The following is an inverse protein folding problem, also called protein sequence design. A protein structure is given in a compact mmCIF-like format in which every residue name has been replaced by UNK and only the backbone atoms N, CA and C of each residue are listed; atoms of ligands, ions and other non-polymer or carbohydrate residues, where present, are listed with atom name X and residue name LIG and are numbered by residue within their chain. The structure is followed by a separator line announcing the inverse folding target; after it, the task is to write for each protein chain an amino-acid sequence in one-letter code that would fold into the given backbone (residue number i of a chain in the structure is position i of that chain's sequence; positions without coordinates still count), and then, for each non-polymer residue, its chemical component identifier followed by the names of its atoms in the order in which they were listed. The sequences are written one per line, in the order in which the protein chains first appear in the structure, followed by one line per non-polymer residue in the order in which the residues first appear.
data_IF_933776092639
#
_entry.id   IF_933776092639
#
_cell.length_a   1.000
_cell.length_b   1.000
_cell.length_c   1.000
_cell.angle_alpha   90.00
_cell.angle_beta   90.00
_cell.angle_gamma   90.00
#
_symmetry.space_group_name_H-M   'P 1'
#
loop_
_entity.id
_entity.type
_entity.pdbx_description
1 polymer ?
#
# COMPACT_ATOMS: atom_id res chain seq x y z
N UNK A 1 -20.18 -8.95 -8.30
CA UNK A 1 -19.89 -9.45 -6.93
C UNK A 1 -18.97 -8.70 -5.91
N UNK A 2 -19.33 -9.24 -4.80
CA UNK A 2 -19.05 -8.28 -3.13
C UNK A 2 -17.66 -8.55 -3.36
N UNK A 3 -16.29 -7.99 -2.68
CA UNK A 3 -15.14 -8.30 -2.86
C UNK A 3 -15.14 -8.87 -1.19
N UNK A 4 -13.83 -9.25 -0.93
CA UNK A 4 -14.24 -9.85 0.57
C UNK A 4 -13.32 -8.75 1.81
N UNK A 5 -14.64 -8.67 2.44
CA UNK A 5 -14.81 -7.26 3.42
C UNK A 5 -13.43 -7.48 4.10
N UNK A 6 -12.27 -6.27 4.98
CA UNK A 6 -11.64 -6.96 5.57
C UNK A 6 -11.84 -5.49 6.76
N UNK A 7 -11.01 -5.99 8.45
CA UNK A 7 -10.90 -5.13 9.20
C UNK A 7 -10.67 -3.29 8.74
N UNK A 8 -11.20 -2.54 9.64
CA UNK A 8 -10.53 -1.39 8.81
C UNK A 8 -9.38 -1.20 9.45
N UNK A 9 -8.95 -1.28 10.31
CA UNK A 9 -7.81 -0.92 11.27
C UNK A 9 -6.50 -2.14 10.59
N UNK A 10 -6.68 -3.55 9.64
CA UNK A 10 -6.09 -3.97 9.05
C UNK A 10 -5.60 -3.16 7.55
N UNK A 11 -6.58 -3.15 6.79
CA UNK A 11 -6.48 -1.74 5.76
C UNK A 11 -5.42 -0.61 6.02
N UNK A 12 -5.99 0.08 6.88
CA UNK A 12 -4.87 1.43 7.21
C UNK A 12 -3.43 0.50 7.80
N UNK A 13 -3.13 -0.16 8.51
CA UNK A 13 -2.07 -0.89 8.26
C UNK A 13 -1.60 -0.94 7.25
N UNK A 14 -2.02 -2.06 6.56
CA UNK A 14 -1.76 -2.29 5.10
C UNK A 14 -1.26 -1.01 3.91
N UNK A 15 -1.98 0.42 4.29
CA UNK A 15 -1.87 1.37 3.54
C UNK A 15 -0.63 2.38 4.41
N UNK A 16 0.18 1.53 5.22
CA UNK A 16 1.15 2.67 6.10
C UNK A 16 0.51 3.97 6.83
N UNK A 17 -0.34 3.72 6.95
CA UNK A 17 -1.20 4.63 7.91
C UNK A 17 -0.73 4.95 9.37
N UNK A 18 -0.03 3.89 10.07
CA UNK A 18 0.90 4.09 11.54
C UNK A 18 0.42 2.48 11.61
N UNK A 19 1.52 2.24 12.92
CA UNK A 19 1.20 0.79 13.64
C UNK A 19 -0.39 0.66 14.00
N UNK A 20 -0.24 -0.63 14.63
CA UNK A 20 -1.47 -1.21 14.53
C UNK A 20 -1.85 -0.24 15.43
N UNK A 21 -1.37 -0.19 16.95
CA UNK A 21 -1.63 0.88 18.08
C UNK A 21 -1.81 2.60 17.63
N UNK A 22 -1.30 2.85 16.52
CA UNK A 22 -1.37 4.27 16.00
C UNK A 22 -2.87 4.37 15.04
N UNK A 23 -3.12 3.27 14.62
CA UNK A 23 -4.07 3.23 13.56
C UNK A 23 -5.39 3.41 14.62
N UNK A 24 -5.46 2.53 15.69
CA UNK A 24 -6.24 2.54 16.69
C UNK A 24 -6.78 3.82 17.32
N UNK A 25 -5.91 4.55 17.56
CA UNK A 25 -6.35 5.81 18.17
C UNK A 25 -6.63 6.27 16.92
N UNK A 26 -6.04 6.82 16.43
CA UNK A 26 -6.73 7.42 14.70
C UNK A 26 -8.30 7.27 14.79
N UNK A 27 -8.66 5.67 14.58
CA UNK A 27 -10.10 5.81 14.33
C UNK A 27 -10.71 5.96 15.83
N UNK A 28 -10.55 5.60 16.81
CA UNK A 28 -11.37 6.37 17.79
C UNK A 28 -11.71 7.28 18.12
N UNK A 29 -10.61 8.13 17.85
CA UNK A 29 -10.57 9.85 17.72
C UNK A 29 -11.55 10.85 16.59
N UNK A 30 -11.95 9.51 16.13
CA UNK A 30 -12.97 10.26 14.54
C UNK A 30 -12.09 10.62 13.67
N UNK A 31 -10.71 10.53 12.96
CA UNK A 31 -9.87 10.88 12.15
C UNK A 31 -9.99 10.14 11.14
N UNK A 32 -10.95 9.03 11.04
CA UNK A 32 -11.54 8.32 9.75
C UNK A 32 -12.35 8.20 9.26
N UNK A 33 -12.44 8.53 8.06
CA UNK A 33 -14.09 8.12 7.44
C UNK A 33 -13.82 7.09 6.69
N UNK A 34 -15.81 6.40 6.18
CA UNK A 34 -15.47 5.44 5.32
C UNK A 34 -16.44 5.97 4.47
N UNK A 35 -16.46 6.05 3.40
CA UNK A 35 -17.70 6.51 2.46
C UNK A 35 -18.45 7.83 3.37
N UNK A 36 -17.17 9.03 3.63
CA UNK A 36 -17.76 9.89 4.36
C UNK A 36 -18.69 10.19 5.08
N UNK A 37 -18.66 8.84 6.08
CA UNK A 37 -19.05 8.83 7.34
C UNK A 37 -18.13 8.47 8.49
N UNK A 38 -18.06 9.16 9.61
CA UNK A 38 -17.00 8.68 11.07
C UNK A 38 -17.14 7.70 11.04
N UNK A 39 -15.97 6.90 11.39
CA UNK A 39 -15.79 5.38 12.15
C UNK A 39 -14.97 5.33 13.36
N UNK A 40 -15.08 4.90 14.10
CA UNK A 40 -14.42 5.27 15.44
C UNK A 40 -14.47 3.38 16.26
N UNK A 41 -14.87 2.57 15.35
CA UNK A 41 -14.36 1.06 15.38
C UNK A 41 -13.61 0.66 14.33
N UNK A 42 -12.39 0.35 15.40
CA UNK A 42 -11.30 -0.32 14.71
C UNK A 42 -11.74 -1.60 13.75
N UNK A 43 -12.21 -2.15 14.60
CA UNK A 43 -12.80 -4.06 14.09
C UNK A 43 -14.02 -3.84 12.77
N UNK A 44 -14.18 -2.43 12.24
CA UNK A 44 -15.47 -2.01 11.36
C UNK A 44 -14.95 -3.20 10.36
N UNK A 45 -15.88 -3.79 9.90
CA UNK A 45 -15.70 -4.20 8.00
C UNK A 45 -15.76 -3.46 7.02
N UNK A 46 -14.89 -3.29 6.05
CA UNK A 46 -14.90 -2.31 5.15
C UNK A 46 -14.43 -3.14 4.07
N UNK A 47 -15.27 -2.64 2.62
CA UNK A 47 -14.01 -3.68 1.45
C UNK A 47 -13.24 -2.23 0.46
N UNK A 48 -11.90 -2.97 0.60
CA UNK A 48 -10.72 -2.03 0.23
C UNK A 48 -10.98 -1.88 -1.22
N UNK A 49 -12.08 -2.69 -1.44
CA UNK A 49 -12.11 -2.72 -3.65
C UNK A 49 -13.10 -1.20 -3.93
N UNK A 50 -13.96 -0.90 -3.00
CA UNK A 50 -14.83 -0.40 -2.97
C UNK A 50 -15.35 1.14 -2.38
N UNK A 51 -14.76 0.53 -0.77
CA UNK A 51 -15.07 1.70 -0.04
C UNK A 51 -14.16 2.74 -0.35
N UNK A 52 -14.47 4.20 0.00
CA UNK A 52 -13.81 5.31 0.00
C UNK A 52 -13.06 5.20 1.89
N UNK A 53 -11.92 5.32 1.64
CA UNK A 53 -11.62 5.43 3.16
C UNK A 53 -10.30 6.86 3.63
N UNK A 54 -10.59 7.58 4.37
CA UNK A 54 -9.89 8.96 4.24
C UNK A 54 -9.77 8.68 6.00
N UNK A 55 -8.18 9.56 6.26
CA UNK A 55 -7.70 9.40 7.22
C UNK A 55 -6.90 11.16 7.04
N UNK A 56 -7.49 11.71 8.02
CA UNK A 56 -7.38 13.07 8.49
C UNK A 56 -7.65 14.18 6.97
N UNK A 57 -8.57 13.75 6.44
CA UNK A 57 -8.97 13.91 5.17
C UNK A 57 -8.55 13.60 3.83
N UNK A 58 -7.82 13.32 4.05
CA UNK A 58 -6.91 12.35 2.89
C UNK A 58 -7.29 11.56 2.72
N UNK A 59 -7.84 11.26 1.15
CA UNK A 59 -7.84 9.65 0.65
C UNK A 59 -6.30 9.01 0.68
N UNK A 60 -6.93 7.62 1.15
CA UNK A 60 -5.53 6.25 0.71
C UNK A 60 -5.99 6.18 -0.54
N UNK A 61 -4.50 5.14 -1.46
CA UNK A 61 -4.88 4.24 -2.27
C UNK A 61 -5.71 3.02 -2.03
N UNK A 62 -7.14 3.18 -3.13
CA UNK A 62 -7.73 2.62 -3.24
C UNK A 62 -7.54 1.23 -3.90
N UNK A 63 -8.31 -0.13 -3.10
CA UNK A 63 -7.90 -1.18 -3.36
C UNK A 63 -7.11 -2.54 -2.58
N UNK A 64 -7.34 -3.41 -3.04
CA UNK A 64 -6.59 -4.44 -2.42
C UNK A 64 -5.11 -4.29 -2.24
N UNK A 65 -5.12 -4.52 -3.94
CA UNK A 65 -3.58 -4.66 -4.37
C UNK A 65 -2.79 -3.53 -4.84
N UNK A 66 -1.78 -2.73 -4.75
CA UNK A 66 -1.19 -1.33 -5.05
C UNK A 66 -0.40 -1.89 -6.25
N UNK A 67 -0.66 -1.08 -7.41
CA UNK A 67 -0.02 -1.18 -8.28
C UNK A 67 0.63 0.30 -8.41
N UNK A 68 2.09 0.43 -8.95
CA UNK A 68 2.96 1.24 -9.29
C UNK A 68 3.86 1.45 -10.76
N UNK A 69 3.66 1.96 -11.70
CA UNK A 69 4.48 2.25 -12.76
C UNK A 69 5.79 3.12 -11.98
N UNK A 70 6.91 2.77 -12.35
CA UNK A 70 7.82 3.17 -12.26
C UNK A 70 8.83 3.42 -13.18
N UNK A 71 9.62 4.54 -13.54
CA UNK A 71 10.96 4.41 -14.55
C UNK A 71 11.82 4.81 -13.56
N UNK A 72 12.79 3.51 -13.55
CA UNK A 72 13.60 3.04 -12.97
C UNK A 72 15.04 3.60 -12.92
N UNK A 73 15.36 4.57 -12.24
CA UNK A 73 16.49 4.86 -12.49
C UNK A 73 18.02 3.99 -12.05
N UNK A 74 19.13 4.23 -12.68
CA UNK A 74 19.99 3.49 -12.91
C UNK A 74 21.10 4.03 -11.46
N UNK A 75 21.27 2.45 -10.69
CA UNK A 75 22.01 2.33 -9.66
C UNK A 75 21.28 1.52 -8.51
N UNK A 76 20.16 1.01 -9.14
CA UNK A 76 19.19 1.01 -7.98
C UNK A 76 19.28 -0.48 -8.65
N UNK A 77 18.48 -1.84 -7.13
CA UNK A 77 18.23 -2.99 -7.71
C UNK A 77 16.76 -2.96 -7.67
N UNK A 78 16.46 -4.11 -9.18
CA UNK A 78 14.88 -4.37 -8.91
C UNK A 78 14.35 -5.56 -7.78
N UNK A 79 14.45 -5.46 -6.74
CA UNK A 79 14.47 -6.36 -5.58
C UNK A 79 13.37 -5.02 -4.66
N UNK A 80 12.96 -6.16 -4.30
CA UNK A 80 11.92 -5.68 -2.54
C UNK A 80 12.80 -4.87 -1.39
N UNK A 81 14.08 -6.00 -1.18
CA UNK A 81 14.81 -5.63 -0.17
C UNK A 81 16.18 -5.40 -0.74
N UNK A 82 17.23 -5.20 -0.28
CA UNK A 82 18.54 -5.71 0.30
C UNK A 82 19.65 -4.68 1.28
N UNK A 83 20.03 -5.73 2.34
CA UNK A 83 20.90 -4.83 3.19
C UNK A 83 21.76 -4.03 2.78
N UNK A 84 22.35 -4.25 1.46
CA UNK A 84 23.52 -3.13 1.12
C UNK A 84 23.49 -2.21 0.33
N UNK A 85 22.15 -2.43 -0.45
CA UNK A 85 21.63 -1.50 -2.06
C UNK A 85 20.69 -1.21 -1.73
N UNK A 86 20.65 0.40 -2.21
CA UNK A 86 18.98 0.87 -2.21
C UNK A 86 18.33 0.07 -3.76
N UNK A 87 17.15 -0.69 -3.34
CA UNK A 87 16.27 -0.67 -4.16
C UNK A 87 14.93 -0.37 -4.42
N UNK A 88 14.01 -0.57 -5.88
CA UNK A 88 13.27 -0.10 -6.07
C UNK A 88 12.17 0.28 -5.22
N UNK A 89 12.12 -0.33 -4.35
CA UNK A 89 10.62 -0.03 -3.16
C UNK A 89 11.40 1.01 -2.21
N UNK A 90 12.82 1.16 -2.21
CA UNK A 90 13.08 2.14 -1.01
C UNK A 90 12.88 3.60 -1.75
N UNK A 91 12.64 3.51 -3.11
CA UNK A 91 12.22 4.94 -3.76
C UNK A 91 11.01 5.41 -3.83
N UNK A 92 9.92 4.31 -3.34
CA UNK A 92 8.50 4.62 -3.32
C UNK A 92 8.48 5.70 -1.86
N UNK A 93 7.40 6.82 -1.81
CA UNK A 93 6.77 7.28 -0.51
C UNK A 93 6.63 6.42 0.19
N UNK A 94 6.68 6.76 1.43
CA UNK A 94 6.34 5.88 2.49
C UNK A 94 5.00 5.14 2.68
N UNK A 95 3.71 6.38 2.25
CA UNK A 95 2.34 5.68 1.96
C UNK A 95 2.67 4.61 1.05
N UNK A 96 3.22 4.54 -0.07
CA UNK A 96 3.15 3.43 -0.71
C UNK A 96 4.40 1.93 -0.64
N UNK A 97 5.21 2.09 0.57
CA UNK A 97 5.96 0.80 0.71
C UNK A 97 5.26 -0.22 1.60
N UNK A 98 4.13 -1.09 1.03
CA UNK A 98 3.22 -1.45 1.53
C UNK A 98 4.03 -3.04 2.06
N UNK A 99 3.67 -3.76 3.16
CA UNK A 99 4.41 -4.85 3.34
C UNK A 99 4.14 -5.91 2.16
N UNK A 100 5.13 -6.78 1.41
CA UNK A 100 5.24 -7.42 0.29
C UNK A 100 5.29 -6.89 -1.02
N UNK A 101 5.50 -5.39 -1.35
CA UNK A 101 5.89 -4.70 -2.28
C UNK A 101 7.34 -5.76 -2.98
N UNK A 102 6.93 -5.84 -4.08
CA UNK A 102 8.26 -6.42 -5.19
C UNK A 102 7.52 -5.91 -6.54
N UNK A 103 8.94 -5.69 -7.37
CA UNK A 103 9.08 -5.34 -8.93
C UNK A 103 8.75 -6.33 -9.40
N UNK A 104 7.62 -6.41 -10.58
CA UNK A 104 6.94 -7.71 -11.43
C UNK A 104 7.47 -7.20 -12.57
N UNK A 105 8.81 -7.33 -12.76
CA UNK A 105 10.13 -7.84 -13.26
C UNK A 105 11.02 -7.18 -13.23
N UNK A 106 12.10 -7.31 -13.84
CA UNK A 106 13.59 -7.07 -13.34
C UNK A 106 14.20 -6.77 -14.37
N UNK A 107 15.07 -5.32 -13.99
CA UNK A 107 16.22 -4.90 -15.04
C UNK A 107 17.61 -5.14 -14.04
N UNK A 108 18.17 -4.96 -15.06
CA UNK A 108 20.01 -4.73 -14.42
C UNK A 108 19.86 -3.92 -13.78
N UNK A 109 20.91 -3.55 -12.20
CA UNK A 109 21.07 -2.44 -11.43
C UNK A 109 21.36 -1.32 -12.26
N UNK A 110 22.39 -1.31 -13.27
CA UNK A 110 22.96 -0.05 -14.10
C UNK A 110 21.68 -0.13 -15.85
N UNK A 111 20.32 -0.34 -15.20
CA UNK A 111 19.65 -0.44 -16.71
C UNK A 111 18.72 0.96 -16.19
N UNK A 112 17.97 1.56 -16.81
CA UNK A 112 17.12 2.51 -16.48
C UNK A 112 15.72 1.96 -17.46
N UNK A 113 14.39 2.39 -16.80
CA UNK A 113 13.09 1.69 -17.83
C UNK A 113 12.11 1.57 -16.96
N UNK A 114 10.39 1.28 -17.39
CA UNK A 114 9.67 1.16 -16.62
C UNK A 114 9.57 -0.21 -16.48
N UNK A 115 8.79 0.07 -14.61
CA UNK A 115 8.72 -1.47 -14.22
C UNK A 115 7.44 -1.01 -13.22
N UNK A 116 6.89 -2.30 -13.03
CA UNK A 116 6.06 -2.40 -12.22
C UNK A 116 5.77 -2.74 -10.82
N UNK A 117 5.82 -2.23 -9.70
CA UNK A 117 6.00 -2.64 -8.41
C UNK A 117 4.17 -2.64 -8.03
N UNK A 118 3.73 -3.84 -7.08
CA UNK A 118 3.03 -4.41 -6.82
C UNK A 118 2.99 -5.22 -5.44
N UNK A 119 2.17 -5.22 -4.51
CA UNK A 119 2.24 -6.51 -3.57
C UNK A 119 1.09 -7.63 -3.66
N UNK A 120 0.43 -7.70 -5.51
CA UNK A 120 -0.11 -8.65 -6.00
C UNK A 120 0.58 -9.58 -6.58
N UNK A 121 1.05 -10.81 -5.74
CA UNK A 121 1.34 -11.81 -6.41
C UNK A 121 1.40 -12.83 -7.40
N UNK A 122 -0.10 -12.93 -7.83
CA UNK A 122 -0.68 -13.40 -9.13
C UNK A 122 -0.16 -12.78 -10.12
N UNK A 123 -0.45 -11.75 -9.85
CA UNK A 123 -0.20 -10.38 -11.58
C UNK A 123 1.52 -10.86 -11.99
N UNK A 124 1.79 -11.00 -10.39
CA UNK A 124 3.30 -11.32 -11.12
C UNK A 124 3.68 -12.05 -11.54
N UNK A 125 2.76 -13.13 -11.48
CA UNK A 125 3.27 -14.81 -11.95
C UNK A 125 2.09 -15.49 -13.52
N UNK A 126 1.83 -14.29 -14.07
CA UNK A 126 0.93 -14.39 -15.68
C UNK A 126 1.64 -14.56 -16.52
#
# INVERSE_FOLDING_TARGET
MEGKKERLDRVLVLNCAGSRKQVGQLIRSGQVTVNDLVVRRPEQKVDPDCDRICVKGTQLPMGRYLYIMMNKPEGVLSASRDPKAMTVVDLLPEQWQRPGMFPAGRLDKDTTGFLVLTDDGAFAHR
#
